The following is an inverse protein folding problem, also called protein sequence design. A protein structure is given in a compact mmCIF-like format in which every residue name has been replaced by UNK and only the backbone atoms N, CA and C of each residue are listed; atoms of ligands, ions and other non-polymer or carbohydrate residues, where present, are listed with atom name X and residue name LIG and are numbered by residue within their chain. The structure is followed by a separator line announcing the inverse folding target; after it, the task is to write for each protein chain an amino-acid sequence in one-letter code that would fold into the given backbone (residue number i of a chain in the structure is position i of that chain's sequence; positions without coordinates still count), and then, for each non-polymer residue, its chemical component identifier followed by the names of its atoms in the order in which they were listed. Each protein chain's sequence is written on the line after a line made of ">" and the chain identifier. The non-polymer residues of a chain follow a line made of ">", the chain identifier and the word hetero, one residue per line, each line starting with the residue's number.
data_IF_154596816556
#
_entry.id   IF_154596816556
#
_cell.length_a   1.000
_cell.length_b   1.000
_cell.length_c   1.000
_cell.angle_alpha   90.00
_cell.angle_beta   90.00
_cell.angle_gamma   90.00
#
_symmetry.space_group_name_H-M   'P 1'
#
loop_
_entity.id
_entity.type
_entity.pdbx_description
1 polymer ?
#
# COMPACT_ATOMS: atom_id res chain seq x y z
N UNK A 1 -26.86 -22.28 37.59
CA UNK A 1 -25.47 -22.37 36.81
C UNK A 1 -25.10 -21.07 36.24
N UNK A 2 -23.77 -20.41 36.22
CA UNK A 2 -23.15 -19.30 34.86
C UNK A 2 -23.59 -20.04 33.83
N UNK A 3 -24.75 -18.86 32.87
CA UNK A 3 -24.65 -18.93 31.74
C UNK A 3 -23.21 -18.93 31.20
N UNK A 4 -22.90 -19.58 30.07
CA UNK A 4 -21.44 -19.11 29.45
C UNK A 4 -21.93 -18.69 28.10
N UNK A 5 -21.43 -17.43 28.12
CA UNK A 5 -21.47 -17.29 26.51
C UNK A 5 -20.62 -17.59 25.52
N UNK A 6 -20.94 -18.77 25.72
CA UNK A 6 -19.69 -19.69 24.06
C UNK A 6 -20.81 -19.77 23.59
N UNK A 7 -20.36 -19.33 21.80
CA UNK A 7 -20.84 -19.54 20.96
C UNK A 7 -20.44 -20.86 20.69
N UNK A 8 -21.31 -21.82 19.73
CA UNK A 8 -20.35 -23.18 19.73
C UNK A 8 -20.48 -23.44 18.00
N UNK A 9 -19.16 -23.60 17.44
CA UNK A 9 -19.02 -23.58 16.00
C UNK A 9 -19.35 -24.89 15.82
N UNK A 10 -20.40 -25.58 14.98
CA UNK A 10 -19.67 -27.03 14.16
C UNK A 10 -18.46 -27.20 13.68
N UNK A 11 -17.75 -28.24 13.69
CA UNK A 11 -16.08 -28.40 13.19
C UNK A 11 -16.32 -29.11 12.11
N UNK A 12 -17.65 -29.12 11.65
CA UNK A 12 -17.28 -30.19 9.72
C UNK A 12 -17.06 -28.93 8.88
N UNK A 13 -17.11 -27.74 9.03
CA UNK A 13 -17.01 -26.64 8.50
C UNK A 13 -15.66 -26.24 8.36
N UNK A 14 -14.99 -26.47 9.30
CA UNK A 14 -13.20 -26.02 10.23
C UNK A 14 -12.50 -25.71 8.61
N UNK A 15 -12.99 -23.96 8.58
CA UNK A 15 -12.44 -23.27 7.47
C UNK A 15 -10.89 -23.02 7.59
N UNK A 16 -10.15 -23.75 8.40
CA UNK A 16 -8.78 -23.35 8.65
C UNK A 16 -8.52 -22.40 10.18
N UNK A 17 -9.86 -22.61 11.00
CA UNK A 17 -10.09 -21.78 12.41
C UNK A 17 -9.05 -22.11 13.11
N UNK A 18 -8.13 -21.69 13.51
CA UNK A 18 -7.24 -21.41 14.81
C UNK A 18 -7.25 -20.69 15.95
N UNK A 19 -7.29 -21.06 17.40
CA UNK A 19 -7.28 -20.77 18.50
C UNK A 19 -6.56 -19.50 18.43
N UNK A 20 -7.47 -17.66 18.67
CA UNK A 20 -6.59 -16.63 18.68
C UNK A 20 -7.54 -16.26 17.56
N UNK A 21 -8.08 -16.61 16.13
CA UNK A 21 -8.66 -16.05 15.53
C UNK A 21 -9.73 -15.06 15.72
N UNK A 22 -10.50 -14.21 14.90
CA UNK A 22 -11.40 -13.19 15.56
C UNK A 22 -12.64 -13.24 13.87
N UNK A 23 -13.59 -14.21 14.84
CA UNK A 23 -14.46 -14.10 13.54
C UNK A 23 -15.66 -13.39 13.72
N UNK A 24 -15.95 -12.13 12.76
CA UNK A 24 -17.38 -12.12 12.82
C UNK A 24 -18.47 -12.61 12.10
N UNK A 25 -19.60 -12.46 12.84
CA UNK A 25 -21.23 -13.37 13.04
C UNK A 25 -21.82 -11.81 12.80
N UNK A 26 -22.15 -11.93 11.40
CA UNK A 26 -23.66 -11.20 11.26
C UNK A 26 -24.94 -12.14 10.23
N UNK A 27 -26.31 -11.15 10.66
CA UNK A 27 -27.76 -11.78 10.38
C UNK A 27 -27.36 -11.11 8.97
N UNK A 28 -28.00 -11.46 8.12
CA UNK A 28 -27.66 -11.15 6.27
C UNK A 28 -29.14 -10.33 6.26
N UNK A 29 -30.27 -10.13 7.24
CA UNK A 29 -31.26 -8.59 7.64
C UNK A 29 -31.12 -8.26 8.78
N UNK A 30 -29.66 -8.05 9.48
CA UNK A 30 -29.79 -7.43 10.87
C UNK A 30 -28.21 -6.76 10.74
N UNK A 31 -28.20 -5.49 10.28
CA UNK A 31 -27.02 -4.34 10.39
C UNK A 31 -25.68 -4.62 11.78
N UNK A 32 -26.03 -5.58 12.69
CA UNK A 32 -25.83 -5.63 13.91
C UNK A 32 -24.60 -6.67 13.63
N UNK A 33 -23.20 -6.25 13.87
CA UNK A 33 -22.36 -7.49 13.36
C UNK A 33 -21.33 -7.60 14.57
N UNK A 34 -21.44 -8.55 15.52
CA UNK A 34 -20.82 -9.25 16.94
C UNK A 34 -18.96 -9.94 16.00
N UNK A 35 -18.45 -9.52 17.14
CA UNK A 35 -17.24 -10.51 16.58
C UNK A 35 -16.71 -10.87 17.92
N UNK A 36 -16.46 -12.33 17.58
CA UNK A 36 -16.17 -13.35 18.60
C UNK A 36 -14.62 -13.94 18.27
N UNK A 37 -13.72 -13.92 19.89
CA UNK A 37 -12.62 -13.84 19.30
C UNK A 37 -12.92 -15.75 20.18
N UNK A 38 -11.97 -16.68 18.61
CA UNK A 38 -11.93 -18.24 19.60
C UNK A 38 -11.20 -18.74 20.16
N UNK A 39 -11.50 -18.76 21.63
CA UNK A 39 -10.73 -19.05 22.66
C UNK A 39 -10.59 -20.72 22.82
N UNK A 40 -10.99 -21.09 22.11
CA UNK A 40 -11.39 -22.92 22.31
C UNK A 40 -12.34 -23.61 21.00
N UNK A 41 -11.70 -24.42 20.74
CA UNK A 41 -11.73 -25.54 19.20
C UNK A 41 -12.28 -26.80 20.27
N UNK A 42 -13.38 -26.95 20.73
CA UNK A 42 -13.83 -28.32 20.81
C UNK A 42 -13.85 -29.51 19.62
N UNK A 43 -13.23 -30.63 19.29
CA UNK A 43 -14.20 -31.34 18.36
C UNK A 43 -15.33 -32.02 18.33
N UNK A 44 -15.80 -32.24 19.82
CA UNK A 44 -17.00 -33.03 20.75
C UNK A 44 -18.10 -32.68 20.24
N UNK A 45 -18.24 -31.31 19.94
CA UNK A 45 -20.04 -30.96 19.63
C UNK A 45 -20.46 -31.00 18.44
N UNK A 46 -20.82 -33.00 18.28
CA UNK A 46 -21.65 -33.60 16.97
C UNK A 46 -23.14 -33.28 17.72
N UNK A 47 -24.20 -33.39 16.50
CA UNK A 47 -25.44 -33.27 17.17
C UNK A 47 -26.02 -32.38 18.14
N UNK A 48 -26.33 -30.98 17.13
CA UNK A 48 -28.44 -30.61 16.86
C UNK A 48 -28.04 -29.62 15.47
N UNK A 49 -28.77 -30.65 14.42
CA UNK A 49 -29.13 -29.62 13.29
C UNK A 49 -30.35 -28.79 13.76
N UNK A 50 -30.41 -27.44 13.88
CA UNK A 50 -31.33 -26.63 13.90
C UNK A 50 -31.07 -25.14 12.55
N UNK A 51 -31.55 -25.48 11.86
CA UNK A 51 -31.72 -24.38 10.90
C UNK A 51 -31.38 -22.91 10.76
N UNK A 52 -30.10 -22.98 10.26
CA UNK A 52 -28.76 -21.77 10.56
C UNK A 52 -29.17 -21.45 8.67
N UNK A 53 -29.63 -20.11 8.41
CA UNK A 53 -29.52 -19.49 7.39
C UNK A 53 -28.50 -19.25 6.72
N UNK A 54 -27.81 -18.88 5.56
CA UNK A 54 -26.72 -18.87 4.92
C UNK A 54 -25.92 -17.62 4.95
N UNK A 55 -25.10 -18.12 6.13
CA UNK A 55 -24.23 -16.80 6.62
C UNK A 55 -23.11 -16.94 5.85
N UNK A 56 -22.61 -15.57 5.43
CA UNK A 56 -20.80 -15.52 4.84
C UNK A 56 -20.18 -15.40 5.54
N UNK A 57 -18.94 -16.33 5.92
CA UNK A 57 -17.90 -15.58 6.82
C UNK A 57 -16.53 -14.53 6.42
N UNK A 58 -16.39 -13.61 6.97
CA UNK A 58 -15.39 -13.25 6.16
C UNK A 58 -13.89 -13.42 6.96
N UNK A 59 -12.77 -13.59 6.65
CA UNK A 59 -11.75 -13.50 7.80
C UNK A 59 -11.05 -12.11 7.51
N UNK A 60 -10.31 -11.87 8.37
CA UNK A 60 -9.25 -10.62 8.75
C UNK A 60 -8.56 -11.01 9.35
N UNK A 61 -6.82 -10.58 9.02
CA UNK A 61 -6.12 -10.51 9.71
C UNK A 61 -5.36 -9.35 10.20
N UNK A 62 -5.22 -9.14 11.37
CA UNK A 62 -4.38 -7.82 12.27
C UNK A 62 -2.72 -8.16 11.86
N UNK A 63 -2.98 -8.94 11.31
CA UNK A 63 -1.33 -8.64 10.55
C UNK A 63 -1.22 -9.65 9.14
N UNK A 64 -0.43 -8.22 8.51
CA UNK A 64 -0.31 -8.40 6.54
C UNK A 64 1.05 -8.16 6.28
N UNK A 65 1.33 -8.47 5.67
CA UNK A 65 2.33 -7.69 4.36
C UNK A 65 1.67 -6.79 3.84
N UNK A 66 2.24 -5.33 3.79
CA UNK A 66 1.62 -4.55 2.58
C UNK A 66 2.70 -3.60 1.84
N UNK A 67 2.14 -3.71 0.33
CA UNK A 67 3.24 -3.07 0.11
C UNK A 67 2.67 -1.59 -0.32
N UNK A 68 3.20 -0.55 -0.38
CA UNK A 68 2.30 0.68 -1.03
C UNK A 68 3.56 1.35 -2.00
N UNK A 69 2.90 1.48 -3.11
CA UNK A 69 3.51 2.00 -4.37
C UNK A 69 3.12 3.73 -4.58
N UNK A 70 4.25 4.40 -4.47
CA UNK A 70 3.73 5.79 -4.41
C UNK A 70 4.76 6.44 -6.54
N UNK A 71 3.91 6.38 -6.77
CA UNK A 71 4.12 7.12 -8.59
C UNK A 71 4.21 8.63 -8.83
N UNK A 72 5.72 8.46 -8.90
CA UNK A 72 6.36 10.48 -8.72
C UNK A 72 5.94 10.22 -10.35
N UNK A 73 4.23 11.44 -10.86
CA UNK A 73 4.48 12.01 -11.94
C UNK A 73 4.51 13.42 -12.10
N UNK A 74 4.95 13.66 -13.40
CA UNK A 74 5.03 15.11 -13.59
C UNK A 74 3.79 15.98 -12.96
N UNK A 75 2.30 15.72 -12.89
CA UNK A 75 1.48 16.27 -12.01
C UNK A 75 1.79 16.64 -10.49
N UNK A 76 2.01 15.91 -9.99
CA UNK A 76 2.96 15.83 -8.58
C UNK A 76 3.26 17.61 -8.27
N UNK A 77 4.26 17.77 -8.97
CA UNK A 77 4.53 19.63 -8.94
C UNK A 77 3.33 20.55 -9.59
N UNK A 78 2.30 20.19 -10.25
CA UNK A 78 1.75 20.99 -10.75
C UNK A 78 0.52 21.83 -9.37
N UNK A 79 0.63 23.07 -9.16
CA UNK A 79 -0.83 23.34 -8.45
C UNK A 79 -2.05 23.05 -8.96
N UNK A 80 -3.09 22.32 -7.80
CA UNK A 80 -4.48 22.91 -7.96
C UNK A 80 -5.00 24.24 -8.19
N UNK A 81 -6.24 24.43 -8.17
CA UNK A 81 -7.28 25.24 -8.23
C UNK A 81 -6.99 26.30 -6.73
N UNK A 82 -7.07 25.12 -5.81
CA UNK A 82 -6.71 26.30 -4.57
C UNK A 82 -5.15 26.69 -3.95
N UNK A 83 -4.08 26.20 -5.29
CA UNK A 83 -2.84 26.99 -4.50
C UNK A 83 -2.16 25.56 -3.82
N UNK A 84 -2.21 24.63 -3.91
CA UNK A 84 -1.64 23.29 -3.47
C UNK A 84 -1.20 22.13 -4.24
N UNK A 85 -0.27 22.00 -3.89
CA UNK A 85 0.94 20.84 -5.13
C UNK A 85 -0.23 19.51 -4.58
N UNK A 86 -0.25 18.69 -6.02
CA UNK A 86 -0.75 17.57 -5.75
C UNK A 86 0.22 16.58 -5.34
N UNK A 87 1.63 17.19 -5.17
CA UNK A 87 2.23 16.33 -4.09
C UNK A 87 1.89 16.48 -2.34
N UNK A 88 1.73 17.25 -2.28
CA UNK A 88 0.98 18.08 -0.58
C UNK A 88 -0.18 17.42 -0.55
N UNK A 89 -1.05 17.37 -1.24
CA UNK A 89 -2.29 16.29 -1.04
C UNK A 89 -1.98 15.29 -1.10
N UNK A 90 -1.28 14.19 -1.69
CA UNK A 90 -0.84 12.97 -1.91
C UNK A 90 0.05 12.43 -0.28
N UNK A 91 0.85 13.61 -0.20
CA UNK A 91 1.29 13.53 1.31
C UNK A 91 0.63 13.43 2.52
N UNK A 92 -0.73 14.35 2.47
CA UNK A 92 -1.64 14.39 3.77
C UNK A 92 -2.72 13.40 3.46
N UNK A 93 -3.01 13.03 2.07
CA UNK A 93 -3.74 11.35 2.38
C UNK A 93 -2.94 10.33 2.73
N UNK A 94 -1.80 10.57 2.58
CA UNK A 94 -0.41 9.26 3.23
C UNK A 94 -0.96 9.42 4.74
N UNK A 95 -0.62 10.59 4.70
CA UNK A 95 -0.71 10.79 6.54
C UNK A 95 -1.64 10.61 7.01
N UNK A 96 -2.86 10.62 6.41
CA UNK A 96 -4.13 10.25 6.95
C UNK A 96 -4.28 9.06 6.64
N UNK A 97 -4.11 7.90 5.74
CA UNK A 97 -3.93 6.42 5.56
C UNK A 97 -3.31 5.76 6.86
N UNK A 98 -1.77 6.01 7.26
CA UNK A 98 -0.89 5.94 7.81
C UNK A 98 -1.62 5.53 9.16
N UNK A 99 -1.77 7.34 9.91
CA UNK A 99 -2.14 7.53 11.13
C UNK A 99 -3.20 7.59 11.35
N UNK A 100 -4.52 7.51 10.45
CA UNK A 100 -5.99 7.46 10.83
C UNK A 100 -6.52 6.34 10.35
N UNK A 101 -6.28 5.72 8.86
CA UNK A 101 -6.68 4.27 8.59
C UNK A 101 -6.30 2.77 9.45
N UNK A 102 -4.83 2.82 9.62
CA UNK A 102 -4.23 1.92 10.18
C UNK A 102 -4.74 2.01 11.84
N UNK A 103 -5.00 2.99 12.32
CA UNK A 103 -5.64 3.30 13.54
C UNK A 103 -7.13 3.16 13.80
N UNK A 104 -7.61 3.12 12.75
CA UNK A 104 -9.13 3.45 12.48
C UNK A 104 -9.52 2.31 11.47
N UNK A 105 -9.61 0.45 11.68
CA UNK A 105 -10.75 0.08 11.32
C UNK A 105 -11.80 0.54 12.08
N UNK A 106 -12.16 1.25 13.01
CA UNK A 106 -13.11 1.16 13.77
C UNK A 106 -13.66 2.75 14.46
N UNK A 107 -13.54 3.57 12.85
CA UNK A 107 -14.88 4.96 13.17
C UNK A 107 -15.19 4.84 12.15
N UNK A 108 -16.56 4.08 12.24
CA UNK A 108 -17.68 4.02 11.67
C UNK A 108 -18.63 3.71 12.69
N UNK A 109 -18.89 2.91 13.71
CA UNK A 109 -19.84 2.11 14.96
C UNK A 109 -19.76 2.72 16.41
N UNK A 110 -18.59 3.29 17.39
CA UNK A 110 -18.55 3.41 18.58
C UNK A 110 -17.89 4.23 19.07
N UNK A 111 -18.88 5.11 19.92
CA UNK A 111 -18.19 6.38 20.43
C UNK A 111 -16.99 6.16 21.63
N UNK A 112 -16.17 4.83 21.34
CA UNK A 112 -15.00 4.43 21.87
C UNK A 112 -14.20 4.27 21.39
N UNK A 113 -12.96 5.16 21.39
CA UNK A 113 -11.55 4.90 20.77
C UNK A 113 -10.65 3.40 20.78
N UNK A 114 -11.16 2.29 20.83
CA UNK A 114 -10.41 1.53 20.61
C UNK A 114 -9.03 1.52 19.43
N UNK A 115 -7.99 1.08 19.81
CA UNK A 115 -6.70 1.15 19.42
C UNK A 115 -6.58 0.32 18.90
N UNK A 116 -6.58 -0.68 17.71
CA UNK A 116 -6.80 -1.87 16.78
C UNK A 116 -5.26 -2.05 16.68
N UNK A 117 -4.86 -2.22 17.71
CA UNK A 117 -2.75 -2.75 17.41
C UNK A 117 -3.15 -4.18 16.24
N UNK A 118 -3.20 -3.15 15.04
CA UNK A 118 -2.51 -3.91 13.82
C UNK A 118 -0.74 -3.75 13.65
N UNK A 119 -0.42 -5.02 13.19
CA UNK A 119 1.12 -5.13 13.12
C UNK A 119 1.09 -5.58 11.43
N UNK A 120 1.32 -4.89 10.72
CA UNK A 120 1.79 -4.69 9.44
C UNK A 120 2.95 -4.54 9.11
N UNK A 121 3.66 -5.44 8.39
CA UNK A 121 5.36 -5.19 8.19
C UNK A 121 4.92 -4.53 6.39
N UNK A 122 5.91 -3.29 6.37
CA UNK A 122 5.49 -2.30 5.43
C UNK A 122 6.59 -2.19 4.20
N UNK A 123 6.33 -2.09 3.16
CA UNK A 123 7.35 -1.94 2.09
C UNK A 123 6.97 -0.15 1.53
N UNK A 124 7.29 0.44 1.52
CA UNK A 124 7.29 1.72 0.59
C UNK A 124 7.95 1.95 -0.58
N UNK A 125 7.85 1.96 -1.82
CA UNK A 125 8.30 2.31 -2.94
C UNK A 125 7.94 3.50 -3.72
N UNK A 126 9.17 4.58 -3.80
CA UNK A 126 8.84 5.51 -5.12
C UNK A 126 9.47 4.98 -6.38
N UNK A 127 8.15 5.31 -7.43
CA UNK A 127 8.40 4.88 -8.50
C UNK A 127 8.19 6.07 -9.63
N UNK A 128 9.03 6.01 -11.11
CA UNK A 128 8.90 6.77 -11.71
C UNK A 128 9.15 6.68 -12.88
N UNK A 129 8.85 6.64 -14.34
CA UNK A 129 9.78 6.82 -15.53
C UNK A 129 10.29 8.16 -16.11
N UNK A 130 11.22 8.47 -16.53
CA UNK A 130 11.87 9.39 -17.03
C UNK A 130 12.18 9.58 -18.55
N UNK A 131 11.92 10.39 -19.39
CA UNK A 131 12.24 9.94 -20.79
C UNK A 131 13.22 11.40 -20.80
N UNK A 132 14.15 10.64 -21.52
CA UNK A 132 15.49 10.96 -22.07
C UNK A 132 15.39 11.54 -23.70
N UNK A 133 15.41 12.58 -23.85
CA UNK A 133 15.93 12.98 -25.27
C UNK A 133 17.26 13.94 -25.71
N UNK A 134 18.33 13.30 -26.30
CA UNK A 134 19.41 13.90 -26.89
C UNK A 134 19.47 14.06 -28.54
N UNK A 135 19.69 14.89 -28.53
CA UNK A 135 20.12 15.50 -30.22
C UNK A 135 21.21 15.23 -30.21
N UNK A 136 21.64 14.03 -31.17
CA UNK A 136 22.59 13.57 -32.19
C UNK A 136 23.74 12.67 -30.90
N UNK A 137 22.92 12.04 -30.08
CA UNK A 137 23.26 11.00 -29.32
C UNK A 137 22.97 9.80 -29.08
N UNK A 138 21.98 9.15 -30.42
CA UNK A 138 21.22 8.70 -30.53
C UNK A 138 21.83 7.13 -30.18
N UNK A 139 23.00 6.87 -30.32
CA UNK A 139 23.99 5.46 -30.15
C UNK A 139 24.01 5.19 -28.83
N UNK A 140 24.00 6.62 -28.18
CA UNK A 140 24.41 6.34 -26.66
C UNK A 140 23.04 6.24 -25.64
N UNK A 141 21.96 6.63 -26.59
CA UNK A 141 20.29 6.28 -25.86
C UNK A 141 19.88 4.74 -26.44
N UNK A 142 20.40 4.31 -27.40
CA UNK A 142 20.26 2.45 -28.07
C UNK A 142 21.01 1.73 -27.13
N UNK A 143 22.04 2.28 -26.77
CA UNK A 143 23.24 1.21 -26.05
C UNK A 143 22.54 1.26 -24.68
N UNK A 144 21.89 2.21 -24.04
CA UNK A 144 21.74 2.48 -22.60
C UNK A 144 20.76 2.35 -21.90
N UNK A 145 19.88 3.10 -22.52
CA UNK A 145 18.22 3.75 -21.98
C UNK A 145 17.07 2.44 -22.84
N UNK A 146 15.86 2.02 -22.62
CA UNK A 146 14.61 1.32 -23.14
C UNK A 146 14.11 2.74 -23.96
N UNK A 147 13.22 2.30 -24.65
CA UNK A 147 12.53 2.50 -26.27
C UNK A 147 10.90 2.31 -25.65
N UNK A 148 9.94 2.51 -25.92
CA UNK A 148 8.88 2.85 -25.31
C UNK A 148 8.42 2.52 -26.84
N UNK A 149 6.97 1.84 -27.43
CA UNK A 149 6.05 1.68 -28.28
C UNK A 149 6.25 3.33 -29.44
N UNK A 150 6.62 4.29 -29.40
CA UNK A 150 6.28 5.72 -30.13
C UNK A 150 7.89 5.51 -30.16
N UNK A 151 8.69 5.15 -29.93
CA UNK A 151 9.91 5.21 -29.85
C UNK A 151 11.11 6.32 -28.98
N UNK A 152 10.44 6.62 -28.07
CA UNK A 152 11.05 7.64 -27.05
C UNK A 152 11.66 7.18 -26.06
N UNK A 153 12.70 7.59 -25.73
CA UNK A 153 13.93 6.47 -24.51
C UNK A 153 12.91 7.07 -23.12
N UNK A 154 13.35 6.03 -22.71
CA UNK A 154 13.26 6.24 -21.64
C UNK A 154 13.70 5.05 -20.12
N UNK A 155 13.77 5.74 -18.83
CA UNK A 155 14.64 4.88 -17.59
C UNK A 155 13.91 4.91 -16.39
N UNK A 156 13.53 3.64 -16.18
CA UNK A 156 12.30 3.62 -14.75
C UNK A 156 12.98 3.45 -13.47
N UNK A 157 12.82 4.55 -12.60
CA UNK A 157 13.46 4.27 -11.28
C UNK A 157 12.80 4.13 -9.93
N UNK A 158 13.05 3.69 -9.32
CA UNK A 158 12.52 2.90 -8.13
C UNK A 158 13.40 3.02 -6.68
N UNK A 159 12.70 3.76 -5.82
CA UNK A 159 13.40 3.91 -4.52
C UNK A 159 12.20 3.62 -3.59
N UNK A 160 12.87 2.57 -2.58
CA UNK A 160 12.89 1.74 -1.18
C UNK A 160 12.87 2.77 0.04
N UNK A 161 12.04 3.69 0.09
CA UNK A 161 12.09 4.07 0.99
C UNK A 161 11.82 3.48 2.75
N UNK A 162 10.95 2.53 2.58
CA UNK A 162 10.75 1.68 3.60
C UNK A 162 10.96 0.54 3.35
N UNK A 163 11.51 -0.96 3.91
CA UNK A 163 11.50 -2.40 3.40
C UNK A 163 11.11 -3.04 4.98
N UNK A 164 10.44 -3.47 4.58
CA UNK A 164 9.78 -4.88 5.70
C UNK A 164 10.37 -4.16 7.44
N UNK A 165 9.56 -2.70 7.35
CA UNK A 165 9.58 -2.65 9.16
C UNK A 165 8.04 -2.77 9.47
N UNK A 166 8.33 -2.94 10.84
CA UNK A 166 6.91 -3.54 11.28
C UNK A 166 6.63 -2.28 11.62
N UNK A 167 5.23 -1.55 10.97
CA UNK A 167 5.25 0.36 11.13
C UNK A 167 4.55 0.93 12.49
N UNK A 168 5.36 0.46 13.21
CA UNK A 168 4.94 1.19 14.75
C UNK A 168 4.59 2.77 14.84
N UNK A 169 3.69 3.49 15.47
CA UNK A 169 3.17 4.93 15.79
C UNK A 169 4.51 5.82 15.62
N UNK A 170 5.75 5.27 16.23
CA UNK A 170 6.69 5.95 16.62
C UNK A 170 7.38 6.09 15.42
N UNK A 171 7.27 5.23 14.49
CA UNK A 171 8.19 5.31 12.84
C UNK A 171 7.42 5.91 12.04
N UNK A 172 6.25 6.15 12.22
CA UNK A 172 5.06 6.61 11.09
C UNK A 172 5.85 7.73 11.05
N UNK A 173 5.96 8.56 11.61
CA UNK A 173 6.63 9.99 11.83
C UNK A 173 7.89 10.29 11.12
N UNK A 174 8.56 9.35 10.92
CA UNK A 174 9.96 9.46 9.97
C UNK A 174 10.04 9.58 8.64
N UNK A 175 8.87 8.85 8.31
CA UNK A 175 8.52 8.00 6.89
C UNK A 175 8.09 9.26 6.08
N UNK A 176 7.55 10.12 6.47
CA UNK A 176 6.72 11.37 5.74
C UNK A 176 8.04 12.30 5.40
N UNK A 177 8.80 12.45 6.54
CA UNK A 177 10.17 13.61 6.04
C UNK A 177 10.63 13.20 4.88
N UNK A 178 11.00 11.20 4.65
CA UNK A 178 12.12 10.93 3.94
C UNK A 178 10.68 11.37 2.48
N UNK A 179 9.50 10.41 2.38
CA UNK A 179 9.31 10.78 0.76
C UNK A 179 9.61 12.22 0.37
N UNK A 180 9.02 13.03 1.42
CA UNK A 180 9.54 14.73 1.25
C UNK A 180 10.41 15.32 0.42
N UNK A 181 11.44 14.45 1.45
CA UNK A 181 13.18 14.78 1.16
C UNK A 181 13.59 13.86 -0.11
N UNK A 182 12.89 13.28 -0.47
CA UNK A 182 13.32 12.42 -2.11
C UNK A 182 12.45 12.94 -3.05
N UNK A 183 11.17 13.77 -2.64
CA UNK A 183 10.42 14.83 -3.57
C UNK A 183 11.74 15.58 -3.99
N UNK A 184 12.02 16.09 -3.16
CA UNK A 184 13.20 17.15 -3.50
C UNK A 184 14.04 17.40 -3.67
N UNK A 185 14.80 15.78 -3.73
CA UNK A 185 15.55 15.78 -4.20
C UNK A 185 16.31 14.97 -5.67
N UNK A 186 14.64 14.58 -5.98
CA UNK A 186 14.91 14.09 -7.28
C UNK A 186 15.47 14.08 -8.59
N UNK A 187 15.56 15.63 -8.60
CA UNK A 187 15.86 15.91 -10.00
C UNK A 187 16.84 15.95 -9.78
N UNK A 188 17.88 16.44 -8.53
CA UNK A 188 19.36 16.28 -8.43
C UNK A 188 19.52 14.54 -8.21
N UNK A 189 18.98 13.38 -7.65
CA UNK A 189 19.11 12.51 -8.15
C UNK A 189 19.84 11.49 -9.50
N UNK A 190 18.28 11.99 -10.63
CA UNK A 190 17.97 11.80 -11.11
C UNK A 190 19.22 12.42 -12.29
N UNK A 191 19.92 13.58 -12.22
CA UNK A 191 20.83 14.66 -12.86
C UNK A 191 22.42 13.66 -12.71
N UNK A 192 22.34 13.38 -11.43
CA UNK A 192 23.58 12.39 -11.17
C UNK A 192 23.61 11.29 -11.57
N UNK A 193 22.81 10.75 -11.75
CA UNK A 193 22.93 9.48 -12.26
C UNK A 193 23.08 9.41 -13.66
N UNK A 194 22.39 10.24 -14.31
CA UNK A 194 22.99 10.64 -15.96
C UNK A 194 23.89 10.70 -15.94
N UNK A 195 25.11 11.48 -15.28
CA UNK A 195 26.53 12.01 -15.36
C UNK A 195 27.18 10.75 -15.56
N UNK A 196 26.83 9.72 -15.08
CA UNK A 196 27.36 8.45 -15.76
C UNK A 196 27.87 8.06 -17.00
N UNK A 197 26.68 8.56 -17.70
CA UNK A 197 26.40 8.30 -19.58
C UNK A 197 26.92 9.84 -20.06
N UNK A 198 26.38 10.84 -19.51
CA UNK A 198 27.04 12.16 -20.84
C UNK A 198 27.64 12.75 -19.91
N UNK A 199 29.07 13.59 -20.79
CA UNK A 199 29.05 14.58 -20.26
C UNK A 199 28.34 15.64 -19.95
N UNK A 200 28.95 16.54 -18.51
CA UNK A 200 28.14 17.87 -18.14
C UNK A 200 27.65 19.35 -19.58
N UNK A 201 28.80 18.98 -20.39
CA UNK A 201 28.69 19.95 -21.72
C UNK A 201 27.45 19.30 -22.38
N UNK A 202 27.12 17.86 -22.89
CA UNK A 202 25.66 17.43 -23.37
C UNK A 202 24.99 16.29 -22.70
N UNK A 203 24.18 17.39 -21.46
CA UNK A 203 23.29 16.52 -20.81
C UNK A 203 22.23 16.69 -21.73
N UNK A 204 21.35 15.61 -21.84
CA UNK A 204 20.05 15.51 -22.67
C UNK A 204 19.17 15.75 -21.77
N UNK A 205 17.58 16.22 -22.80
CA UNK A 205 16.67 16.71 -21.76
C UNK A 205 15.84 15.79 -21.50
N UNK A 206 15.37 16.43 -19.91
CA UNK A 206 14.92 14.88 -18.81
C UNK A 206 13.48 15.57 -18.85
N UNK A 207 12.61 14.31 -19.44
CA UNK A 207 10.80 15.17 -19.31
C UNK A 207 10.31 13.78 -17.89
N UNK A 208 10.13 14.17 -16.85
CA UNK A 208 9.67 12.84 -16.01
C UNK A 208 8.19 12.78 -16.71
N UNK A 209 7.91 11.32 -16.50
CA UNK A 209 6.38 10.86 -17.38
C UNK A 209 5.19 11.59 -16.47
N UNK A 210 4.24 11.52 -17.48
CA UNK A 210 2.84 11.90 -16.76
C UNK A 210 2.04 10.22 -15.95
N UNK A 211 1.04 10.65 -15.21
CA UNK A 211 0.49 9.61 -14.40
C UNK A 211 0.03 8.36 -15.78
N UNK A 212 -0.51 8.51 -16.85
CA UNK A 212 -0.76 7.81 -17.63
C UNK A 212 0.68 6.99 -18.49
N UNK A 213 1.97 7.62 -18.43
CA UNK A 213 2.75 6.98 -19.29
C UNK A 213 3.68 6.32 -18.18
N UNK A 214 3.24 6.26 -17.43
CA UNK A 214 3.90 5.39 -16.17
C UNK A 214 3.89 3.67 -15.87
N UNK A 215 5.30 3.47 -15.29
CA UNK A 215 5.77 1.90 -15.43
C UNK A 215 4.75 1.40 -14.20
N UNK A 216 3.24 1.52 -14.16
CA UNK A 216 2.63 0.99 -13.31
C UNK A 216 2.30 -0.71 -12.60
N UNK A 217 2.40 -1.07 -14.01
CA UNK A 217 2.15 -2.61 -14.56
C UNK A 217 3.17 -3.41 -13.78
N UNK A 218 4.57 -2.94 -14.29
CA UNK A 218 6.02 -3.63 -14.37
C UNK A 218 5.96 -3.32 -12.84
N UNK A 219 5.69 -2.00 -12.16
CA UNK A 219 5.83 -1.83 -10.30
C UNK A 219 5.03 -2.61 -9.81
N UNK A 220 3.57 -3.22 -10.12
CA UNK A 220 2.63 -3.89 -9.57
C UNK A 220 3.12 -5.69 -9.63
N UNK A 221 4.25 -6.59 -11.12
CA UNK A 221 4.50 -7.32 -11.41
C UNK A 221 5.63 -7.32 -10.33
N UNK A 222 6.42 -6.80 -10.07
CA UNK A 222 7.71 -6.73 -8.97
C UNK A 222 7.53 -6.86 -7.63
N UNK A 223 6.09 -6.72 -7.00
CA UNK A 223 5.04 -6.87 -5.85
C UNK A 223 5.08 -8.13 -5.48
N UNK A 224 4.57 -9.09 -6.59
CA UNK A 224 4.25 -10.29 -7.53
C UNK A 224 5.55 -11.24 -7.09
N UNK A 225 6.44 -11.02 -7.26
CA UNK A 225 7.65 -11.72 -7.67
C UNK A 225 8.56 -11.88 -6.62
#
# INVERSE_FOLDING_TARGET
>A
MPETDDVVLNPRDNHGISVGDVIEVFHPEDQHRVLFLVKNLREDFQFKEDKLESFGVVFRSNTSVVHIFIQMSHEMWIFDEYGHLYFEKALSFLNELMFNSWIVILLLSCNSIKESNCNHDVTIVLFLRIFISANGLDDILEESFHKDFHGRYYEDFYKVILQNERFVAEEKKSVLPEINMEFNELRYSIVKHLQRYFDSSRMPTLLISSSIDGNFLETLNMALN
#
